data_IF_353288018534
#
_entry.id   IF_353288018534
#
_cell.length_a   1.000
_cell.length_b   1.000
_cell.length_c   1.000
_cell.angle_alpha   90.00
_cell.angle_beta   90.00
_cell.angle_gamma   90.00
#
_symmetry.space_group_name_H-M   'P 1'
#
loop_
_entity.id
_entity.type
_entity.pdbx_description
1 polymer ?
#
# COMPACT_ATOMS: atom_id res chain seq x y z
N UNK A 1 7.46 -10.41 -6.08
CA UNK A 1 6.12 -9.89 -6.55
C UNK A 1 5.62 -10.52 -4.35
N UNK A 2 5.10 -9.65 -4.08
CA UNK A 2 4.83 -9.78 -3.06
C UNK A 2 3.36 -9.26 -2.81
N UNK A 3 2.75 -10.12 -1.82
CA UNK A 3 0.96 -9.35 -1.31
C UNK A 3 1.71 -9.47 0.02
N UNK A 4 0.51 -8.12 0.35
CA UNK A 4 0.42 -7.80 1.85
C UNK A 4 -0.69 -7.57 2.18
N UNK A 5 -1.40 -8.65 3.31
CA UNK A 5 -2.84 -8.91 3.50
C UNK A 5 -2.73 -8.91 4.93
N UNK A 6 -4.29 -8.87 5.23
CA UNK A 6 -4.22 -9.21 7.16
C UNK A 6 -3.72 -8.03 7.59
N UNK A 7 -3.59 -6.67 7.04
CA UNK A 7 -3.29 -5.97 8.01
C UNK A 7 -5.07 -4.92 8.51
N UNK A 8 -4.47 -4.01 9.71
CA UNK A 8 -5.72 -3.26 10.26
C UNK A 8 -5.84 -2.02 9.18
N UNK A 9 -6.91 -2.05 8.25
CA UNK A 9 -7.52 -0.42 7.70
C UNK A 9 -8.82 -0.71 7.21
N UNK A 10 -9.13 0.66 7.41
CA UNK A 10 -10.82 0.69 7.21
C UNK A 10 -10.76 1.24 5.36
N UNK A 11 -9.54 1.20 4.74
CA UNK A 11 -9.80 1.98 3.13
C UNK A 11 -9.07 0.64 2.41
N UNK A 12 -7.97 -0.21 3.06
CA UNK A 12 -7.14 -0.85 1.84
C UNK A 12 -7.21 -2.18 2.35
N UNK A 13 -7.07 -2.96 1.31
CA UNK A 13 -7.50 -4.75 1.71
C UNK A 13 -5.85 -5.30 1.41
N UNK A 14 -5.67 -5.18 0.25
CA UNK A 14 -3.80 -5.57 -0.15
C UNK A 14 -3.35 -4.10 -0.74
N UNK A 15 -1.90 -4.84 -0.62
CA UNK A 15 -1.12 -4.08 -1.63
C UNK A 15 -0.29 -4.78 -1.71
N UNK A 16 0.22 -4.95 -3.46
CA UNK A 16 0.49 -5.73 -3.96
C UNK A 16 1.96 -5.27 -4.41
N UNK A 17 3.42 -6.00 -4.71
CA UNK A 17 4.67 -5.04 -4.75
C UNK A 17 4.76 -6.08 -6.44
N UNK A 18 4.79 -5.66 -7.24
CA UNK A 18 5.82 -6.03 -8.38
C UNK A 18 7.05 -5.54 -9.13
N UNK A 19 7.72 -5.41 -9.93
CA UNK A 19 9.65 -4.84 -10.42
C UNK A 19 9.17 -3.47 -10.53
N UNK A 20 7.85 -2.88 -10.94
CA UNK A 20 8.02 -1.56 -11.41
C UNK A 20 6.76 -0.77 -11.06
N UNK A 21 5.94 -1.73 -10.45
CA UNK A 21 4.20 -1.52 -10.05
C UNK A 21 4.03 -1.99 -8.89
N UNK A 22 2.77 -1.13 -8.08
CA UNK A 22 2.15 -1.19 -6.92
C UNK A 22 0.95 -1.07 -7.10
N UNK A 23 0.32 -2.84 -6.73
CA UNK A 23 -1.49 -2.98 -6.70
C UNK A 23 -1.88 -2.72 -5.60
N UNK A 24 -2.74 -1.88 -5.73
CA UNK A 24 -3.85 -1.48 -4.73
C UNK A 24 -5.20 -2.04 -4.72
N UNK A 25 -5.62 -2.93 -3.87
CA UNK A 25 -7.02 -3.60 -3.45
C UNK A 25 -7.86 -2.30 -2.37
N UNK A 26 -9.00 -1.69 -2.80
CA UNK A 26 -9.21 -1.57 -1.50
C UNK A 26 -10.60 -1.63 -1.16
N UNK A 27 -10.76 -1.67 0.33
CA UNK A 27 -12.08 -2.45 0.90
C UNK A 27 -13.10 -2.32 0.44
N UNK A 28 -13.74 -1.10 -0.13
CA UNK A 28 -15.15 -0.49 -0.81
C UNK A 28 -14.73 -0.92 -2.41
N UNK A 29 -14.37 -2.04 -2.74
CA UNK A 29 -14.09 -2.27 -4.20
C UNK A 29 -13.22 -3.54 -4.28
N UNK A 30 -13.75 -4.68 -3.60
CA UNK A 30 -12.71 -6.13 -3.42
C UNK A 30 -12.64 -6.68 -4.81
N UNK A 31 -11.99 -7.39 -5.34
CA UNK A 31 -11.80 -8.05 -6.78
C UNK A 31 -11.54 -7.05 -7.49
N UNK A 32 -11.33 -5.29 -7.40
CA UNK A 32 -10.51 -4.53 -8.31
C UNK A 32 -9.03 -4.00 -7.94
N UNK A 33 -7.65 -4.48 -8.48
CA UNK A 33 -6.97 -3.91 -8.54
C UNK A 33 -6.46 -2.80 -9.00
N UNK A 34 -5.95 -1.21 -8.37
CA UNK A 34 -5.48 -0.37 -9.39
C UNK A 34 -3.81 -0.37 -8.91
N UNK A 35 -3.63 -0.42 -10.70
CA UNK A 35 -2.30 -0.26 -10.65
C UNK A 35 -1.63 0.82 -10.52
N UNK A 36 -0.67 1.06 -9.82
CA UNK A 36 -0.23 2.36 -9.77
C UNK A 36 1.78 1.87 -10.05
N UNK A 37 2.51 2.84 -10.75
CA UNK A 37 4.19 3.21 -11.30
C UNK A 37 4.43 2.93 -9.93
N UNK A 38 5.80 2.28 -9.73
CA UNK A 38 6.60 2.80 -8.88
C UNK A 38 8.12 2.68 -9.18
N UNK A 39 8.45 4.04 -8.94
CA UNK A 39 9.75 3.83 -9.84
C UNK A 39 11.20 3.17 -8.74
N UNK A 40 10.89 3.10 -7.14
CA UNK A 40 11.46 2.69 -6.80
C UNK A 40 11.36 1.67 -5.61
N UNK A 41 10.34 0.63 -6.37
CA UNK A 41 9.50 -0.57 -5.31
C UNK A 41 10.31 -0.85 -3.84
N UNK A 42 11.57 -1.31 -4.28
CA UNK A 42 12.52 -1.57 -2.97
C UNK A 42 12.40 -0.71 -1.79
N UNK A 43 12.40 0.49 -2.00
CA UNK A 43 12.43 1.39 -0.94
C UNK A 43 10.45 2.08 -0.41
N UNK A 44 9.91 1.79 -1.34
CA UNK A 44 8.38 1.87 -1.63
C UNK A 44 8.06 0.36 -0.01
N UNK A 45 8.68 -0.41 -0.38
CA UNK A 45 8.03 -1.66 0.19
C UNK A 45 9.44 -1.63 1.81
N UNK A 46 10.47 -1.20 2.11
CA UNK A 46 10.86 -0.93 3.16
C UNK A 46 9.53 0.06 4.18
N UNK A 47 9.40 1.68 3.17
CA UNK A 47 8.56 2.06 4.21
C UNK A 47 7.39 1.26 4.31
N UNK A 48 6.69 0.73 3.29
CA UNK A 48 5.36 -0.31 3.90
C UNK A 48 5.16 -0.91 5.22
N UNK A 49 6.52 -1.57 4.82
CA UNK A 49 6.92 -2.73 6.15
C UNK A 49 6.80 -2.13 7.61
N UNK A 50 7.53 -0.72 7.63
CA UNK A 50 7.06 -0.05 8.75
C UNK A 50 6.26 0.55 9.12
N UNK A 51 5.49 0.51 8.44
CA UNK A 51 4.24 1.13 8.59
C UNK A 51 2.88 0.02 9.13
N UNK A 52 3.54 -1.13 8.20
CA UNK A 52 2.36 -2.67 9.27
C UNK A 52 3.33 -2.89 10.24
N UNK A 53 4.29 -2.61 10.73
CA UNK A 53 4.92 -2.92 12.06
C UNK A 53 4.20 -2.11 13.12
N UNK A 54 4.02 -0.78 12.94
CA UNK A 54 3.21 -0.15 13.74
C UNK A 54 2.05 0.01 13.46
N UNK A 55 1.29 -0.42 12.33
CA UNK A 55 -0.40 -0.71 11.96
C UNK A 55 -0.56 -1.97 13.18
N UNK A 56 0.30 -2.80 13.29
CA UNK A 56 -0.22 -4.38 14.02
C UNK A 56 0.22 -3.97 15.11
N UNK A 57 1.31 -3.07 15.83
CA UNK A 57 1.11 -2.96 17.37
C UNK A 57 0.17 -1.57 17.52
N UNK A 58 -0.26 -0.50 17.00
CA UNK A 58 -1.20 -0.20 17.14
C UNK A 58 -2.57 -0.11 16.90
N UNK A 59 -2.74 -1.01 15.66
CA UNK A 59 -3.96 -1.41 15.26
C UNK A 59 -4.99 -0.24 14.36
N UNK A 60 -4.43 0.46 14.12
CA UNK A 60 -4.81 1.85 13.24
C UNK A 60 -5.28 1.55 12.38
N UNK A 61 -6.89 1.55 12.02
CA UNK A 61 -7.04 1.73 10.54
C UNK A 61 -6.99 2.96 9.55
N UNK A 62 -6.02 3.26 9.98
CA UNK A 62 -5.99 4.65 8.76
C UNK A 62 -4.45 4.99 8.41
N UNK A 63 -3.36 3.90 8.83
CA UNK A 63 -2.07 3.99 9.08
C UNK A 63 -1.71 3.53 7.58
N UNK A 64 -2.39 2.49 6.79
CA UNK A 64 -1.78 2.08 5.42
C UNK A 64 -2.85 2.93 4.89
N UNK A 65 -3.97 3.00 5.05
CA UNK A 65 -4.41 4.26 3.59
C UNK A 65 -3.43 5.25 3.91
N UNK A 66 -3.54 6.23 4.84
CA UNK A 66 -2.64 7.92 4.84
C UNK A 66 -0.87 7.63 4.13
N UNK A 67 -0.60 6.17 4.61
CA UNK A 67 0.49 5.73 3.65
C UNK A 67 0.72 6.13 2.18
N UNK A 68 -0.59 5.16 2.17
CA UNK A 68 -1.00 5.21 0.07
C UNK A 68 -1.11 6.55 -0.34
N UNK A 69 -1.79 7.40 0.38
CA UNK A 69 -2.02 8.61 -0.29
C UNK A 69 -0.97 9.75 0.16
N UNK A 70 -0.06 9.50 0.64
CA UNK A 70 1.01 9.98 0.84
C UNK A 70 1.77 9.64 -0.39
N UNK A 71 2.47 8.24 -0.19
CA UNK A 71 3.31 7.96 -1.70
C UNK A 71 2.38 8.94 -2.60
N UNK A 72 1.21 8.70 -2.97
CA UNK A 72 0.88 9.03 -4.01
C UNK A 72 1.33 10.98 -4.27
N UNK A 73 1.02 11.57 -3.65
CA UNK A 73 0.92 13.04 -2.92
C UNK A 73 2.91 13.46 -3.57
N UNK A 74 3.62 12.32 -3.21
CA UNK A 74 5.19 12.67 -3.20
C UNK A 74 5.58 11.44 -4.70
N UNK A 75 4.69 11.37 -4.79
CA UNK A 75 4.54 10.81 -6.49
C UNK A 75 5.98 9.47 -6.01
N UNK A 76 5.51 8.88 -5.30
CA UNK A 76 6.10 7.69 -4.87
C UNK A 76 5.42 6.52 -5.88
N UNK A 77 4.27 6.89 -5.87
CA UNK A 77 3.39 6.35 -6.71
C UNK A 77 2.31 6.80 -7.73
N UNK A 78 2.47 6.41 -9.01
CA UNK A 78 1.70 7.27 -10.06
C UNK A 78 1.20 6.62 -10.75
N UNK A 79 -0.45 6.77 -10.96
CA UNK A 79 -1.28 6.38 -11.20
C UNK A 79 -1.33 6.39 -13.10
N UNK A 80 -1.28 5.11 -13.27
CA UNK A 80 -1.45 5.09 -14.65
C UNK A 80 -2.26 5.49 -15.75
#
# INVERSE_FOLDING_TARGET
MTLYSNFFSNAIESVETKENQVLITYSSNIGKEYADNCEDVPQFTNNLCSVLISNELQQDGGSVGAFVSQSRKDNVLVDI
#
